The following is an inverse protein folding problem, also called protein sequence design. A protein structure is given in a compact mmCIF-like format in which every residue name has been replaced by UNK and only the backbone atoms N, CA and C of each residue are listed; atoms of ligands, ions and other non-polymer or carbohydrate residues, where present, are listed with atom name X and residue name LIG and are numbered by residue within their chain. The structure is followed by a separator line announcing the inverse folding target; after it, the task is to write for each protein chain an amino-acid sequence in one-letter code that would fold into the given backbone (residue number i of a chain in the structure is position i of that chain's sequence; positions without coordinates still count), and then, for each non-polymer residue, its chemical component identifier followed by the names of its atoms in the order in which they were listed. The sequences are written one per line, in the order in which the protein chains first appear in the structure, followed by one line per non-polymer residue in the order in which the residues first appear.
data_IF_307474077804
#
_entry.id   IF_307474077804
#
_cell.length_a   1.000
_cell.length_b   1.000
_cell.length_c   1.000
_cell.angle_alpha   90.00
_cell.angle_beta   90.00
_cell.angle_gamma   90.00
#
_symmetry.space_group_name_H-M   'P 1'
#
loop_
_entity.id
_entity.type
_entity.pdbx_description
1 polymer ?
#
# COMPACT_ATOMS: atom_id res chain seq x y z
N UNK A 1 -10.85 -11.48 -5.92
CA UNK A 1 -10.33 -10.73 -6.67
C UNK A 1 -8.94 -10.22 -5.55
N UNK A 2 -7.73 -9.47 -6.41
CA UNK A 2 -6.95 -8.97 -5.27
C UNK A 2 -7.24 -8.36 -4.27
N UNK A 3 -6.47 -8.20 -3.14
CA UNK A 3 -6.14 -7.55 -2.32
C UNK A 3 -4.60 -7.06 -2.59
N UNK A 4 -4.88 -5.34 -2.31
CA UNK A 4 -3.98 -4.47 -2.48
C UNK A 4 -3.85 -3.56 -1.70
N UNK A 5 -2.24 -3.46 -1.46
CA UNK A 5 -1.70 -2.80 -0.18
C UNK A 5 -0.93 -1.88 -1.20
N UNK A 6 -0.86 -0.56 -0.64
CA UNK A 6 -0.19 0.79 -1.18
C UNK A 6 1.29 0.93 -0.20
N UNK A 7 2.20 0.82 0.07
CA UNK A 7 3.33 1.39 0.90
C UNK A 7 3.83 2.72 0.71
N UNK A 8 3.58 3.65 1.40
CA UNK A 8 4.13 4.96 0.59
C UNK A 8 2.50 5.75 0.48
N UNK A 9 1.34 4.93 0.48
CA UNK A 9 0.14 5.84 0.10
C UNK A 9 0.09 7.21 0.14
N UNK A 10 0.71 7.89 0.94
CA UNK A 10 0.23 9.44 0.77
C UNK A 10 1.62 10.40 0.34
N UNK A 11 3.07 9.55 -0.88
CA UNK A 11 3.36 9.88 -1.48
C UNK A 11 3.49 10.19 -2.81
N UNK A 12 4.44 10.44 -3.73
CA UNK A 12 3.75 11.16 -4.88
C UNK A 12 3.48 9.70 -5.74
N UNK A 13 4.21 8.92 -6.21
CA UNK A 13 3.91 7.32 -6.33
C UNK A 13 3.02 6.89 -5.86
N UNK A 14 2.63 6.68 -4.60
CA UNK A 14 1.54 6.24 -4.07
C UNK A 14 0.22 6.85 -4.53
N UNK A 15 0.15 8.23 -4.46
CA UNK A 15 -1.05 8.53 -5.26
C UNK A 15 -1.45 8.35 -6.71
N UNK A 16 -0.01 7.98 -7.69
CA UNK A 16 -0.10 7.70 -9.22
C UNK A 16 -0.59 5.98 -9.01
N UNK A 17 -0.46 5.48 -8.65
CA UNK A 17 -0.49 4.17 -8.04
C UNK A 17 -2.13 4.36 -7.95
N UNK A 18 -3.20 4.67 -7.32
CA UNK A 18 -4.08 4.52 -6.64
C UNK A 18 -4.66 5.32 -7.87
N UNK A 19 -4.77 6.29 -8.61
CA UNK A 19 -5.09 7.10 -9.81
C UNK A 19 -5.06 5.53 -10.91
N UNK A 20 -4.17 5.07 -11.04
CA UNK A 20 -3.44 4.19 -12.35
C UNK A 20 -4.85 2.90 -12.22
N UNK A 21 -4.47 2.34 -10.64
CA UNK A 21 -5.56 1.57 -10.30
C UNK A 21 -7.00 1.98 -10.56
N UNK A 22 -7.41 2.98 -10.26
CA UNK A 22 -8.63 3.75 -10.97
C UNK A 22 -8.89 3.50 -12.58
N UNK A 23 -7.77 4.29 -12.69
CA UNK A 23 -8.40 4.73 -14.59
C UNK A 23 -8.47 2.83 -15.69
N UNK A 24 -7.25 2.37 -14.77
CA UNK A 24 -7.42 1.03 -15.43
C UNK A 24 -8.54 0.02 -15.12
N UNK A 25 -9.63 0.49 -14.02
CA UNK A 25 -10.79 -0.43 -13.44
C UNK A 25 -10.28 -1.73 -13.43
N UNK A 26 -8.81 -1.89 -12.73
CA UNK A 26 -8.03 -2.85 -11.69
C UNK A 26 -9.19 -3.46 -11.05
N UNK A 27 -9.34 -4.57 -10.74
CA UNK A 27 -10.23 -5.64 -9.88
C UNK A 27 -9.57 -5.69 -8.74
N UNK A 28 -9.70 -5.25 -7.83
CA UNK A 28 -8.92 -5.14 -6.54
C UNK A 28 -10.39 -5.15 -5.22
N UNK A 29 -10.13 -6.17 -5.01
CA UNK A 29 -10.86 -6.91 -3.24
C UNK A 29 -11.12 -5.38 -2.56
N UNK A 30 -10.18 -5.61 -1.47
CA UNK A 30 -9.89 -4.66 -0.56
C UNK A 30 -8.28 -3.76 -1.15
N UNK A 31 -8.66 -2.98 -1.02
CA UNK A 31 -7.16 -1.83 -0.90
C UNK A 31 -7.28 -1.10 0.36
N UNK A 32 -6.00 -1.53 1.04
CA UNK A 32 -5.43 -0.92 2.50
C UNK A 32 -3.75 -0.03 1.85
N UNK A 33 -4.15 1.07 2.90
CA UNK A 33 -3.42 2.62 2.35
C UNK A 33 -2.51 2.38 3.74
N UNK A 34 -1.16 2.49 3.62
CA UNK A 34 0.14 2.20 4.71
C UNK A 34 1.12 3.40 4.62
N UNK A 35 1.26 3.73 5.25
CA UNK A 35 2.63 4.80 5.31
C UNK A 35 3.51 4.88 6.88
N UNK A 36 4.08 5.80 6.92
CA UNK A 36 4.59 6.02 8.02
C UNK A 36 3.60 6.39 9.21
N UNK A 37 3.92 6.22 10.30
CA UNK A 37 3.74 6.86 11.89
C UNK A 37 2.90 7.75 11.72
N UNK A 38 4.07 9.00 10.83
CA UNK A 38 3.30 10.54 10.67
C UNK A 38 2.00 10.16 9.64
N UNK A 39 1.91 9.65 8.51
CA UNK A 39 0.99 10.00 7.78
C UNK A 39 -0.37 8.97 7.96
N UNK A 40 -0.06 7.93 9.40
CA UNK A 40 -1.24 7.05 9.92
C UNK A 40 -2.26 7.98 10.18
N UNK A 41 -3.61 7.58 10.34
CA UNK A 41 -4.54 8.04 10.29
C UNK A 41 -5.43 9.19 9.51
N UNK A 42 -4.28 9.57 8.35
CA UNK A 42 -5.49 10.40 8.06
C UNK A 42 -5.91 9.66 6.38
N UNK A 43 -6.97 10.60 5.71
CA UNK A 43 -7.92 9.50 5.13
C UNK A 43 -7.65 10.23 3.95
N UNK A 44 -7.73 9.39 2.93
CA UNK A 44 -7.53 9.41 1.31
C UNK A 44 -8.54 8.51 1.11
N UNK A 45 -9.23 9.79 -0.28
CA UNK A 45 -10.19 9.15 -1.10
C UNK A 45 -10.02 7.97 -2.10
N UNK A 46 -10.70 6.88 -2.57
CA UNK A 46 -10.55 6.00 -2.97
C UNK A 46 -12.43 5.85 -3.82
N UNK A 47 -12.28 5.86 -4.77
CA UNK A 47 -13.90 5.86 -5.55
C UNK A 47 -14.51 6.55 -4.93
N UNK A 48 -14.81 7.40 -4.51
CA UNK A 48 -15.44 7.75 -3.14
C UNK A 48 -15.94 7.59 -1.99
N UNK A 49 -14.93 6.67 -1.69
CA UNK A 49 -14.94 6.26 0.03
C UNK A 49 -13.47 6.61 0.06
N UNK A 50 -13.69 7.16 1.61
CA UNK A 50 -12.26 7.61 2.60
C UNK A 50 -11.86 6.09 3.12
N UNK A 51 -10.42 5.96 2.40
CA UNK A 51 -9.57 4.85 3.44
C UNK A 51 -8.79 5.60 4.13
N UNK A 52 -8.40 5.06 5.65
CA UNK A 52 -8.08 5.23 6.31
C UNK A 52 -6.37 4.37 6.22
N UNK A 53 -5.32 5.60 6.20
CA UNK A 53 -3.88 5.17 6.05
C UNK A 53 -3.67 4.49 7.50
N UNK A 54 -2.90 3.19 7.48
CA UNK A 54 -2.57 2.28 8.71
C UNK A 54 -1.00 2.76 8.70
N UNK A 55 -0.33 2.48 9.70
CA UNK A 55 1.18 2.49 10.13
C UNK A 55 1.34 1.48 9.72
N UNK A 56 2.62 1.24 8.74
CA UNK A 56 3.49 0.18 8.21
C UNK A 56 4.53 -0.47 9.10
N UNK A 57 4.41 0.18 10.11
CA UNK A 57 5.42 -0.48 11.33
C UNK A 57 4.72 -1.66 12.09
N UNK A 58 3.12 -1.25 12.05
CA UNK A 58 2.45 -2.28 13.15
C UNK A 58 1.24 -2.52 12.83
N UNK A 59 0.71 -2.37 11.28
CA UNK A 59 -0.52 -2.91 10.60
C UNK A 59 -0.25 -4.70 10.91
N UNK A 60 -1.24 -5.13 10.54
CA UNK A 60 -1.57 -7.06 10.41
C UNK A 60 -1.59 -6.69 8.80
N UNK A 61 -0.94 -7.93 8.28
CA UNK A 61 0.10 -7.86 7.34
C UNK A 61 -0.88 -9.36 6.32
N UNK A 62 -1.71 -9.75 7.03
CA UNK A 62 -2.29 -11.21 6.56
C UNK A 62 -3.23 -10.66 5.25
N UNK A 63 -3.78 -11.48 4.57
CA UNK A 63 -4.69 -11.34 3.71
C UNK A 63 -4.65 -10.38 2.42
N UNK A 64 -3.21 -10.06 2.86
CA UNK A 64 -2.88 -9.21 1.11
C UNK A 64 -2.47 -9.84 -0.07
N UNK A 65 -2.52 -9.68 -0.89
CA UNK A 65 -1.92 -10.93 -1.91
C UNK A 65 -0.91 -10.15 -2.92
N UNK A 66 -0.96 -8.64 -3.00
CA UNK A 66 -0.12 -7.50 -3.32
C UNK A 66 0.54 -6.69 -3.12
N UNK A 67 1.34 -6.25 -2.89
CA UNK A 67 2.43 -4.89 -1.86
C UNK A 67 2.81 -4.09 -2.96
N UNK A 68 2.21 -3.73 -3.19
CA UNK A 68 2.79 -2.09 -4.19
C UNK A 68 3.64 -1.09 -3.42
N UNK A 69 5.03 -1.14 -3.27
CA UNK A 69 5.84 -0.40 -2.41
C UNK A 69 6.53 0.72 -3.29
N UNK A 70 6.26 2.15 -2.93
CA UNK A 70 6.19 3.41 -2.89
C UNK A 70 6.99 4.12 -1.60
N UNK A 71 8.17 3.95 -1.16
CA UNK A 71 8.12 4.61 0.51
C UNK A 71 9.91 4.50 0.31
N UNK A 72 10.37 4.42 -0.46
CA UNK A 72 11.70 4.57 -0.47
C UNK A 72 13.14 2.89 -0.17
N UNK A 73 13.83 2.50 -0.63
CA UNK A 73 14.92 1.67 0.01
C UNK A 73 14.96 1.67 1.10
N UNK A 74 15.11 2.58 1.97
CA UNK A 74 15.09 2.28 3.69
C UNK A 74 13.79 1.69 3.75
N UNK A 75 12.96 2.24 3.48
CA UNK A 75 11.48 1.41 3.99
C UNK A 75 10.97 -0.10 3.63
N UNK A 76 11.53 -0.17 2.00
CA UNK A 76 11.53 -1.13 1.44
C UNK A 76 12.27 -2.40 2.07
N UNK A 77 13.75 -1.97 2.52
CA UNK A 77 14.69 -3.11 3.05
C UNK A 77 13.87 -3.48 4.53
N UNK A 78 13.00 -2.21 5.46
CA UNK A 78 13.02 -2.95 6.67
C UNK A 78 11.72 -3.45 6.65
N UNK A 79 10.40 -3.56 5.25
CA UNK A 79 9.32 -3.99 5.43
C UNK A 79 8.62 -5.18 3.96
N UNK A 80 9.23 -4.80 3.34
CA UNK A 80 9.26 -5.95 2.36
C UNK A 80 9.12 -7.25 2.54
N UNK A 81 10.53 -7.71 3.39
CA UNK A 81 10.42 -9.03 3.78
C UNK A 81 9.41 -9.28 4.55
N UNK A 82 8.72 -8.63 5.59
CA UNK A 82 7.57 -8.97 6.21
C UNK A 82 6.30 -8.78 5.86
N UNK A 83 6.13 -8.76 4.36
CA UNK A 83 5.07 -8.61 3.39
C UNK A 83 4.80 -9.72 2.74
N UNK A 84 6.52 -9.98 2.00
CA UNK A 84 6.51 -11.95 1.51
C UNK A 84 6.57 -12.63 2.37
N UNK A 85 6.71 -12.54 3.94
CA UNK A 85 7.07 -13.57 4.63
C UNK A 85 5.05 -13.65 4.76
N UNK A 86 4.13 -12.74 4.98
CA UNK A 86 3.06 -13.06 5.30
C UNK A 86 2.07 -13.35 4.02
N UNK A 87 2.77 -13.68 2.91
CA UNK A 87 2.31 -14.48 1.66
C UNK A 87 2.46 -13.39 0.26
N UNK A 88 2.25 -11.85 0.84
CA UNK A 88 2.31 -11.00 -0.44
C UNK A 88 3.27 -11.21 -1.30
N UNK A 89 2.53 -11.12 -2.60
CA UNK A 89 3.42 -10.76 -3.61
C UNK A 89 3.65 -9.15 -3.32
N UNK A 90 5.17 -8.46 -3.20
CA UNK A 90 6.04 -7.51 -3.49
C UNK A 90 6.63 -7.00 -4.57
N UNK A 91 5.56 -6.26 -5.17
CA UNK A 91 6.54 -5.08 -6.13
C UNK A 91 6.75 -3.99 -5.68
N UNK A 92 8.51 -3.88 -5.79
CA UNK A 92 9.36 -2.83 -5.01
C UNK A 92 9.68 -1.08 -5.97
N UNK A 93 8.66 -0.45 -5.77
CA UNK A 93 9.31 0.55 -6.66
C UNK A 93 10.27 1.91 -6.15
N UNK A 94 11.77 1.20 -5.45
CA UNK A 94 13.09 1.43 -4.89
C UNK A 94 14.25 1.24 -5.66
N UNK A 95 15.17 1.49 -5.47
CA UNK A 95 16.58 1.01 -5.89
C UNK A 95 17.09 0.17 -4.94
#
# INVERSE_FOLDING_TARGET
MTNVAIVGATGLVGRLFRQVLTERAFPVGELRLLASSRSAGQRLDWQGRELVVEDVATAALDGIDVALFAAGAAASRAHAPRFAAAGAMVVDNSS
#
